data_IF_278782235330
#
_entry.id   IF_278782235330
#
_cell.length_a   1.000
_cell.length_b   1.000
_cell.length_c   1.000
_cell.angle_alpha   90.00
_cell.angle_beta   90.00
_cell.angle_gamma   90.00
#
_symmetry.space_group_name_H-M   'P 1'
#
loop_
_entity.id
_entity.type
_entity.pdbx_description
1 polymer ?
#
# COMPACT_ATOMS: atom_id res chain seq x y z
N UNK A 1 19.44 -12.28 1.26
CA UNK A 1 19.24 -12.81 0.10
C UNK A 1 17.84 -11.94 -0.55
N UNK A 2 17.44 -11.65 -1.65
CA UNK A 2 17.07 -10.16 -2.41
C UNK A 2 15.82 -10.42 -1.99
N UNK A 3 15.19 -9.41 -1.47
CA UNK A 3 13.92 -9.01 -1.43
C UNK A 3 13.83 -7.93 -2.33
N UNK A 4 14.39 -7.83 -3.30
CA UNK A 4 14.22 -6.90 -4.20
C UNK A 4 13.49 -6.52 -5.69
N UNK A 5 12.93 -8.00 -5.49
CA UNK A 5 11.46 -7.80 -6.86
C UNK A 5 10.54 -7.71 -6.34
N UNK A 6 9.68 -7.49 -5.55
CA UNK A 6 8.55 -7.58 -5.04
C UNK A 6 7.46 -6.19 -5.00
N UNK A 7 8.93 -5.37 -4.62
CA UNK A 7 8.51 -3.82 -4.77
C UNK A 7 8.30 -3.16 -6.30
N UNK A 8 9.25 -3.99 -7.33
CA UNK A 8 9.05 -3.16 -8.62
C UNK A 8 7.90 -3.04 -9.52
N UNK A 9 7.07 -4.35 -9.24
CA UNK A 9 5.48 -4.45 -9.41
C UNK A 9 4.47 -3.29 -9.01
N UNK A 10 4.82 -2.70 -7.76
CA UNK A 10 3.87 -1.66 -7.42
C UNK A 10 3.89 -0.43 -8.47
N UNK A 11 5.12 -0.14 -9.29
CA UNK A 11 5.31 1.20 -9.53
C UNK A 11 5.23 1.48 -10.73
N UNK A 12 5.13 0.42 -11.65
CA UNK A 12 4.98 1.07 -13.36
C UNK A 12 4.01 2.45 -13.47
N UNK A 13 3.08 2.88 -12.73
CA UNK A 13 2.82 3.96 -12.72
C UNK A 13 2.63 5.08 -12.38
N UNK A 14 3.45 5.54 -11.46
CA UNK A 14 3.24 6.66 -11.29
C UNK A 14 4.44 7.59 -12.31
N UNK A 15 4.80 6.65 -13.14
CA UNK A 15 5.90 7.28 -14.66
C UNK A 15 5.19 8.36 -15.48
N UNK A 16 3.66 8.73 -15.24
CA UNK A 16 3.39 8.88 -16.41
C UNK A 16 2.49 10.41 -16.57
N UNK A 17 2.98 11.15 -14.86
CA UNK A 17 2.10 12.31 -14.61
C UNK A 17 3.66 13.47 -15.18
N UNK A 18 4.98 12.93 -16.09
CA UNK A 18 5.70 14.20 -16.09
C UNK A 18 5.73 15.10 -17.23
N UNK A 19 4.64 14.75 -18.18
CA UNK A 19 4.22 15.96 -18.81
C UNK A 19 4.41 17.42 -18.41
N UNK A 20 5.38 18.06 -17.93
CA UNK A 20 4.93 19.38 -17.24
C UNK A 20 4.14 20.23 -19.08
N UNK A 21 3.45 21.35 -18.82
CA UNK A 21 3.25 22.64 -19.44
C UNK A 21 3.76 23.16 -18.96
N UNK A 22 5.11 23.86 -20.22
CA UNK A 22 6.00 25.14 -19.93
C UNK A 22 4.89 26.24 -20.06
N UNK A 23 4.39 26.51 -19.19
CA UNK A 23 3.96 28.18 -18.71
C UNK A 23 5.44 28.75 -17.72
N UNK A 24 5.64 29.83 -18.34
CA UNK A 24 7.04 31.07 -18.05
C UNK A 24 6.18 32.10 -17.06
N UNK A 25 6.42 32.23 -16.24
CA UNK A 25 6.32 33.92 -15.53
C UNK A 25 5.56 34.02 -14.46
N UNK A 26 6.70 34.63 -13.54
CA UNK A 26 6.56 35.55 -12.30
C UNK A 26 5.48 34.80 -11.32
N UNK A 27 6.39 34.41 -10.13
CA UNK A 27 6.92 34.55 -8.32
C UNK A 27 6.82 33.06 -8.64
N UNK A 28 8.30 32.71 -7.96
CA UNK A 28 8.54 31.32 -7.53
C UNK A 28 7.70 30.95 -6.58
N UNK A 29 6.49 30.44 -6.58
CA UNK A 29 5.64 29.88 -5.75
C UNK A 29 7.10 28.81 -5.16
N UNK A 30 7.47 28.40 -4.11
CA UNK A 30 7.94 27.30 -3.86
C UNK A 30 7.07 26.31 -3.84
N UNK A 31 8.24 25.14 -4.68
CA UNK A 31 7.37 23.99 -5.53
C UNK A 31 7.05 23.33 -4.10
N UNK A 32 5.57 22.93 -4.21
CA UNK A 32 4.32 22.29 -3.30
C UNK A 32 5.08 20.88 -3.08
N UNK A 33 5.54 21.08 -1.64
CA UNK A 33 6.33 19.40 -1.27
C UNK A 33 5.45 18.21 -1.20
N UNK A 34 5.90 17.18 -1.68
CA UNK A 34 5.35 16.17 -2.33
C UNK A 34 5.10 14.53 -1.22
N UNK A 35 4.95 14.02 -0.69
CA UNK A 35 4.13 12.98 0.03
C UNK A 35 4.24 11.59 -0.46
N UNK A 36 4.19 10.62 -0.18
CA UNK A 36 3.58 9.20 -0.28
C UNK A 36 2.85 8.93 1.19
N UNK A 37 2.28 8.43 1.28
CA UNK A 37 1.77 7.71 3.06
C UNK A 37 1.15 6.56 2.32
N UNK A 38 1.62 5.55 2.54
CA UNK A 38 1.70 4.16 2.98
C UNK A 38 0.16 3.91 3.78
N UNK A 39 -0.90 3.34 3.55
CA UNK A 39 -2.15 2.78 3.84
C UNK A 39 -1.75 1.60 4.05
N UNK A 40 -1.88 0.88 5.03
CA UNK A 40 -1.98 -0.75 5.28
C UNK A 40 -3.17 -0.69 6.45
N UNK A 41 -3.57 -2.16 6.15
CA UNK A 41 -4.33 -2.67 7.41
C UNK A 41 -3.91 -2.63 8.47
N UNK A 42 -2.69 -2.99 8.48
CA UNK A 42 -1.40 -3.57 9.73
C UNK A 42 -1.95 -4.76 10.42
N UNK A 43 -0.43 -4.83 11.19
CA UNK A 43 -0.86 -6.72 11.78
C UNK A 43 -0.69 -5.97 13.09
N UNK A 44 -0.58 -6.83 14.28
CA UNK A 44 -0.74 -7.03 15.71
C UNK A 44 0.66 -8.12 15.93
N UNK A 45 0.75 -9.05 15.29
CA UNK A 45 1.89 -9.42 15.27
C UNK A 45 3.07 -9.16 14.88
N UNK A 46 4.43 -9.46 16.01
CA UNK A 46 5.19 -8.10 15.63
C UNK A 46 6.45 -9.08 14.12
N UNK A 47 6.26 -9.73 14.27
CA UNK A 47 7.22 -10.79 13.02
C UNK A 47 6.46 -10.25 11.60
N UNK A 48 5.33 -10.17 11.77
CA UNK A 48 4.51 -9.75 10.76
C UNK A 48 4.86 -8.48 10.07
N UNK A 49 5.51 -7.80 10.82
CA UNK A 49 5.74 -6.12 10.63
C UNK A 49 6.73 -6.15 9.93
N UNK A 50 7.48 -6.71 10.22
CA UNK A 50 8.71 -7.05 8.83
C UNK A 50 8.31 -7.19 7.64
N UNK A 51 6.83 -7.20 6.66
CA UNK A 51 6.58 -7.12 5.42
C UNK A 51 6.21 -6.03 5.23
N UNK A 52 5.61 -5.15 6.29
CA UNK A 52 4.96 -3.61 5.54
C UNK A 52 6.97 -3.00 5.71
N UNK A 53 7.28 -3.26 6.73
CA UNK A 53 8.37 -2.50 6.64
C UNK A 53 9.63 -3.04 5.56
N UNK A 54 9.51 -3.89 4.80
CA UNK A 54 9.84 -4.22 3.79
C UNK A 54 9.31 -3.39 2.69
N UNK A 55 7.67 -3.48 2.60
CA UNK A 55 7.54 -2.30 1.15
C UNK A 55 7.57 -1.25 1.92
N UNK A 56 7.75 -0.56 3.00
CA UNK A 56 7.99 0.82 3.31
C UNK A 56 9.39 1.03 3.00
N UNK A 57 10.42 0.38 2.76
CA UNK A 57 11.85 0.37 2.60
C UNK A 57 12.27 0.08 1.44
N UNK A 58 11.45 -0.60 0.86
CA UNK A 58 11.50 -0.65 -0.77
C UNK A 58 10.88 0.92 -1.89
N UNK A 59 10.11 1.11 -0.85
CA UNK A 59 9.59 2.36 -1.19
C UNK A 59 10.26 3.97 -1.50
N UNK A 60 10.52 3.53 0.27
CA UNK A 60 12.03 4.82 0.46
C UNK A 60 12.86 4.29 -0.70
N UNK A 61 13.40 3.30 -1.17
CA UNK A 61 14.83 3.23 -1.75
C UNK A 61 13.94 3.49 -3.20
N UNK A 62 12.93 3.37 -4.17
CA UNK A 62 12.51 3.79 -5.26
C UNK A 62 12.27 5.70 -5.12
N UNK A 63 12.13 6.32 -3.98
CA UNK A 63 12.02 7.71 -4.17
C UNK A 63 12.58 8.18 -2.93
N UNK A 64 14.28 8.35 -2.95
CA UNK A 64 14.85 8.92 -1.87
C UNK A 64 14.73 10.26 -1.66
N UNK A 65 14.01 11.31 -2.56
CA UNK A 65 14.03 12.45 -2.37
C UNK A 65 12.79 12.93 -1.67
N UNK A 66 11.54 11.76 -1.65
CA UNK A 66 9.86 11.95 -1.31
C UNK A 66 9.89 11.79 -0.03
N UNK A 67 9.34 12.42 1.05
CA UNK A 67 8.68 11.82 2.15
C UNK A 67 8.10 10.38 2.25
N UNK A 68 8.02 9.37 2.84
CA UNK A 68 7.45 8.74 2.70
C UNK A 68 6.70 8.02 4.13
N UNK A 69 5.76 8.12 4.66
CA UNK A 69 5.00 8.20 5.82
C UNK A 69 3.86 6.86 5.76
N UNK A 70 3.63 6.06 7.29
CA UNK A 70 3.28 4.82 6.86
C UNK A 70 1.77 5.40 7.72
N UNK A 71 0.86 4.74 7.51
CA UNK A 71 -0.66 4.47 8.38
C UNK A 71 -1.66 3.26 8.37
N UNK A 72 -1.89 3.15 9.05
CA UNK A 72 -2.71 1.73 9.76
C UNK A 72 -4.26 1.90 9.05
N UNK A 73 -5.05 1.54 8.68
CA UNK A 73 -6.59 1.37 8.27
C UNK A 73 -7.39 0.92 9.21
N UNK A 74 -6.69 -0.13 9.98
CA UNK A 74 -7.60 -0.82 11.10
C UNK A 74 -7.21 -0.52 12.32
N UNK A 75 -8.70 0.34 13.38
CA UNK A 75 -8.71 0.53 14.43
C UNK A 75 -8.44 -0.07 15.42
N UNK A 76 -8.64 -1.63 15.05
CA UNK A 76 -8.04 -2.79 16.30
C UNK A 76 -6.68 -2.53 16.38
N UNK A 77 -6.23 -2.85 15.35
CA UNK A 77 -4.47 -3.05 15.00
C UNK A 77 -4.09 -1.92 15.42
N UNK A 78 -4.46 -0.20 15.37
CA UNK A 78 -3.83 0.75 15.88
C UNK A 78 -4.06 0.97 17.14
N UNK A 79 -4.84 0.14 18.20
CA UNK A 79 -5.40 0.45 19.05
C UNK A 79 -4.35 -0.52 19.87
N UNK A 80 -4.24 -1.34 19.68
CA UNK A 80 -3.10 -2.89 20.01
C UNK A 80 -1.87 -1.98 20.46
N UNK A 81 -0.87 -1.28 19.11
CA UNK A 81 0.42 -0.66 18.96
C UNK A 81 -0.14 0.54 19.52
N UNK A 82 -0.80 1.14 20.28
CA UNK A 82 -0.97 2.46 21.21
C UNK A 82 -0.89 1.85 22.67
N UNK A 83 -1.55 0.92 22.57
CA UNK A 83 -1.12 0.11 24.21
C UNK A 83 0.05 -0.18 24.57
N UNK A 84 0.80 -1.11 23.40
CA UNK A 84 2.46 -1.45 23.28
C UNK A 84 2.99 0.49 23.88
N UNK A 85 2.80 1.12 23.22
CA UNK A 85 3.81 1.98 23.13
C UNK A 85 4.06 2.63 24.78
N UNK A 86 3.64 1.49 25.77
CA UNK A 86 4.20 1.66 27.42
C UNK A 86 4.79 0.73 27.50
N UNK A 87 5.68 -0.14 26.30
CA UNK A 87 6.56 -1.13 26.69
C UNK A 87 7.37 -0.97 25.32
N UNK A 88 8.04 0.44 25.18
CA UNK A 88 8.62 0.46 23.60
C UNK A 88 9.96 -0.02 23.50
N UNK A 89 10.68 -0.02 24.48
CA UNK A 89 11.73 -0.57 24.82
C UNK A 89 11.80 -2.09 24.17
N UNK A 90 10.58 -2.65 24.54
CA UNK A 90 10.72 -4.13 24.24
C UNK A 90 9.87 -4.63 23.10
N UNK A 91 9.41 -3.45 22.94
CA UNK A 91 8.52 -3.31 20.78
C UNK A 91 10.16 -3.21 20.04
N UNK A 92 11.10 -2.00 20.03
CA UNK A 92 12.04 -2.02 19.61
C UNK A 92 12.45 -3.28 19.88
N UNK A 93 13.51 -3.80 20.81
CA UNK A 93 14.92 -4.75 20.84
C UNK A 93 14.04 -6.08 20.01
N UNK A 94 12.91 -6.11 19.90
CA UNK A 94 12.39 -7.23 18.54
C UNK A 94 12.02 -6.74 17.14
N UNK A 95 12.40 -5.79 17.04
CA UNK A 95 12.91 -5.29 15.33
C UNK A 95 11.74 -4.88 15.18
N UNK A 96 10.50 -4.27 15.68
CA UNK A 96 9.06 -3.50 15.68
C UNK A 96 9.66 -2.06 15.69
N UNK A 97 9.43 -1.46 13.77
CA UNK A 97 10.04 0.51 13.95
C UNK A 97 9.24 0.86 14.58
N UNK A 98 10.03 2.32 15.21
CA UNK A 98 9.51 3.01 15.58
C UNK A 98 8.09 3.49 15.24
N UNK A 99 8.28 4.04 14.19
CA UNK A 99 6.95 4.41 13.48
C UNK A 99 5.76 3.58 13.54
N UNK A 100 5.61 1.87 13.36
CA UNK A 100 4.62 1.58 13.75
C UNK A 100 4.10 1.25 15.06
N UNK A 101 4.97 2.00 16.34
CA UNK A 101 4.42 2.11 17.66
C UNK A 101 4.00 3.47 18.16
N UNK A 102 4.00 4.19 16.88
CA UNK A 102 3.59 5.61 16.81
C UNK A 102 2.51 5.96 15.55
N UNK A 103 2.08 4.79 14.64
CA UNK A 103 1.39 4.82 13.82
C UNK A 103 -0.16 5.84 14.00
N UNK A 104 -0.42 6.50 13.84
CA UNK A 104 -1.45 6.70 12.63
C UNK A 104 -2.94 6.53 12.13
N UNK A 105 -3.89 7.12 12.42
CA UNK A 105 -5.26 7.10 11.34
C UNK A 105 -4.75 8.04 9.98
N UNK A 106 -5.58 7.60 9.65
CA UNK A 106 -5.60 8.40 7.73
C UNK A 106 -5.67 10.10 8.18
N UNK A 107 -6.85 9.96 9.11
CA UNK A 107 -7.05 11.89 9.63
C UNK A 107 -5.32 12.38 10.22
N UNK A 108 -5.27 11.83 11.00
CA UNK A 108 -3.45 12.14 11.68
C UNK A 108 -2.55 12.34 11.20
N UNK A 109 -2.22 11.22 10.30
CA UNK A 109 -1.37 11.12 9.11
C UNK A 109 -1.40 12.21 8.43
N UNK A 110 -2.41 12.35 7.59
CA UNK A 110 -2.71 13.82 6.74
C UNK A 110 -2.48 15.06 7.47
N UNK A 111 -3.24 15.30 8.89
CA UNK A 111 -2.97 16.62 9.54
C UNK A 111 -1.50 16.55 9.55
N UNK A 112 -0.28 15.77 9.93
CA UNK A 112 0.74 16.13 10.57
C UNK A 112 1.65 16.52 9.14
N UNK A 113 1.22 15.41 8.00
CA UNK A 113 1.72 16.13 6.55
C UNK A 113 1.68 17.17 5.95
N UNK A 114 0.40 17.69 6.65
CA UNK A 114 -0.20 19.13 6.17
C UNK A 114 0.96 20.42 7.09
N UNK A 115 0.91 19.92 8.25
CA UNK A 115 1.46 20.45 9.76
C UNK A 115 3.21 20.67 8.91
N UNK A 116 3.93 19.45 8.28
CA UNK A 116 4.94 19.50 7.90
C UNK A 116 5.28 20.45 6.19
N UNK A 117 3.91 20.72 5.76
CA UNK A 117 4.28 21.61 4.55
C UNK A 117 4.10 20.49 3.50
N UNK A 118 3.39 19.54 3.31
CA UNK A 118 3.15 18.68 2.28
C UNK A 118 2.39 19.06 1.62
N UNK A 119 2.14 19.29 0.33
CA UNK A 119 0.10 19.72 0.14
C UNK A 119 0.10 18.81 -1.15
N UNK A 120 0.83 17.97 -1.86
CA UNK A 120 0.96 17.29 -2.94
C UNK A 120 0.73 15.78 -2.01
N UNK A 121 0.08 15.08 -2.12
CA UNK A 121 -0.22 13.85 -0.66
C UNK A 121 -0.44 12.54 -2.01
N UNK A 122 0.43 11.41 -2.26
CA UNK A 122 -0.11 10.30 -2.88
C UNK A 122 -0.12 9.09 -1.90
N UNK A 123 -1.77 8.65 -1.38
CA UNK A 123 -1.99 7.59 -0.80
C UNK A 123 -2.19 6.25 -1.07
N UNK A 124 -0.81 5.29 -1.13
CA UNK A 124 -0.80 4.87 -1.69
C UNK A 124 -1.61 3.54 -0.84
N UNK A 125 -2.66 2.82 -1.05
CA UNK A 125 -2.71 1.35 -0.23
C UNK A 125 -1.97 0.37 -0.39
N UNK A 126 -1.87 -0.80 0.33
CA UNK A 126 -0.90 -2.36 0.30
C UNK A 126 -1.64 -3.10 0.20
N UNK A 127 -3.17 -2.73 0.31
CA UNK A 127 -3.96 -3.35 0.35
C UNK A 127 -4.21 -4.28 -1.31
N UNK A 128 -4.57 -6.25 -0.90
CA UNK A 128 -4.32 -6.83 -2.31
C UNK A 128 -5.36 -6.25 -2.77
N UNK A 129 -6.44 -6.45 -2.66
CA UNK A 129 -8.13 -5.69 -3.48
C UNK A 129 -8.80 -4.56 -2.78
N UNK A 130 -9.85 -3.97 -3.72
CA UNK A 130 -10.83 -3.17 -2.71
C UNK A 130 -11.68 -3.91 -2.18
N UNK A 131 -11.93 -3.59 -1.13
CA UNK A 131 -12.49 -4.16 0.10
C UNK A 131 -13.11 -2.96 0.70
N UNK A 132 -13.66 -3.47 2.11
CA UNK A 132 -14.06 -2.49 3.00
C UNK A 132 -13.22 -1.62 3.41
N UNK A 133 -12.00 -1.74 3.93
CA UNK A 133 -10.79 -1.20 4.50
C UNK A 133 -10.12 -0.23 2.69
N UNK A 134 -10.27 -0.39 2.34
CA UNK A 134 -9.90 0.13 0.65
C UNK A 134 -10.88 1.20 0.57
N UNK A 135 -12.38 0.53 0.72
CA UNK A 135 -13.62 2.03 0.03
C UNK A 135 -13.55 2.73 1.45
N UNK A 136 -13.59 3.07 2.47
CA UNK A 136 -12.90 3.23 3.83
C UNK A 136 -12.16 4.02 3.67
N UNK A 137 -10.91 3.85 3.24
CA UNK A 137 -9.92 4.71 2.36
C UNK A 137 -9.68 5.76 1.76
N UNK A 138 -10.62 5.43 0.63
CA UNK A 138 -10.85 6.20 -0.53
C UNK A 138 -11.91 7.30 -0.24
N UNK A 139 -12.87 6.82 0.57
CA UNK A 139 -14.11 7.99 0.88
C UNK A 139 -13.25 9.37 2.08
N UNK A 140 -12.10 8.25 2.86
CA UNK A 140 -11.35 9.66 3.69
C UNK A 140 -10.44 10.46 2.71
N UNK A 141 -10.14 10.16 1.76
CA UNK A 141 -9.01 10.48 0.20
C UNK A 141 -10.09 11.52 -0.32
N UNK A 142 -10.77 11.07 -0.87
CA UNK A 142 -11.83 11.86 -1.57
C UNK A 142 -11.98 13.18 -0.42
N UNK A 143 -12.83 13.14 0.83
CA UNK A 143 -13.48 14.02 1.77
C UNK A 143 -12.22 15.00 2.15
N UNK A 144 -11.27 14.34 2.19
CA UNK A 144 -9.67 15.70 2.25
C UNK A 144 -9.08 16.01 0.86
N UNK A 145 -9.25 15.58 -0.21
CA UNK A 145 -9.22 16.30 -1.46
C UNK A 145 -9.79 17.07 -1.84
N UNK A 146 -11.18 16.57 -1.17
CA UNK A 146 -12.61 17.90 -1.00
C UNK A 146 -12.51 19.15 -0.26
N UNK A 147 -11.93 19.26 0.58
CA UNK A 147 -11.82 20.03 1.62
C UNK A 147 -11.22 21.65 0.73
N UNK A 148 -12.30 22.56 0.70
CA UNK A 148 -12.25 24.18 0.24
C UNK A 148 -12.17 24.95 1.32
N UNK A 149 -11.11 26.18 0.93
CA UNK A 149 -11.24 26.98 1.87
C UNK A 149 -11.40 28.59 1.22
N UNK A 150 -12.00 29.27 1.65
CA UNK A 150 -12.30 30.56 1.42
C UNK A 150 -11.39 31.46 0.76
N UNK A 151 -10.10 31.66 0.81
CA UNK A 151 -8.45 31.62 0.09
C UNK A 151 -7.86 30.65 -0.29
N UNK A 152 -7.58 30.11 -1.31
CA UNK A 152 -7.28 29.32 -1.76
C UNK A 152 -6.04 29.42 -1.41
N UNK A 153 -5.32 30.07 -0.46
CA UNK A 153 -3.92 30.17 -0.30
C UNK A 153 -3.87 28.93 1.38
N UNK A 154 -5.35 28.76 1.70
CA UNK A 154 -5.20 28.45 2.64
C UNK A 154 -6.26 26.80 2.83
N UNK A 155 -5.92 26.69 1.47
CA UNK A 155 -6.48 25.02 1.28
C UNK A 155 -5.29 24.11 1.77
N UNK A 156 -5.85 22.83 2.73
CA UNK A 156 -4.86 22.04 3.44
C UNK A 156 -3.81 21.32 2.71
N UNK A 157 -4.47 21.49 1.20
CA UNK A 157 -3.89 20.08 0.09
C UNK A 157 -4.00 20.56 -1.09
N UNK A 158 -3.34 20.71 -2.00
CA UNK A 158 -3.25 21.19 -3.39
C UNK A 158 -3.68 20.22 -4.72
N UNK A 159 -3.39 18.87 -4.03
CA UNK A 159 -3.43 17.47 -4.65
C UNK A 159 -3.53 16.39 -3.38
N UNK A 160 -4.74 15.92 -3.99
CA UNK A 160 -4.49 14.12 -2.94
C UNK A 160 -5.31 12.87 -3.95
N UNK A 161 -4.50 12.20 -3.78
CA UNK A 161 -4.83 11.27 -4.74
C UNK A 161 -4.12 9.77 -4.31
N UNK A 162 -5.20 9.09 -4.37
CA UNK A 162 -5.51 7.54 -4.11
C UNK A 162 -4.99 6.56 -4.97
N UNK A 163 -3.75 5.86 -4.98
CA UNK A 163 -3.07 4.77 -5.60
C UNK A 163 -4.32 3.47 -5.60
N UNK A 164 -4.25 2.62 -6.51
CA UNK A 164 -4.93 1.43 -6.87
C UNK A 164 -4.47 0.18 -5.51
N UNK A 165 -5.13 -0.50 -5.04
CA UNK A 165 -4.85 -1.72 -3.97
C UNK A 165 -3.82 -2.62 -5.45
N UNK A 166 -3.35 -3.73 -5.11
CA UNK A 166 -2.21 -4.55 -6.06
C UNK A 166 -3.09 -5.13 -7.02
N UNK A 167 -4.77 -6.01 -6.58
CA UNK A 167 -5.77 -6.07 -7.98
C UNK A 167 -6.81 -5.40 -8.01
N UNK A 168 -6.57 -4.20 -8.09
CA UNK A 168 -7.04 -2.98 -9.08
C UNK A 168 -8.53 -2.66 -8.01
N UNK A 169 -9.50 -1.87 -8.35
CA UNK A 169 -10.87 -1.40 -8.37
C UNK A 169 -11.91 -1.75 -9.11
N UNK A 170 -12.91 -1.65 -8.71
CA UNK A 170 -14.13 -2.05 -9.55
C UNK A 170 -14.54 -0.51 -9.96
N UNK A 171 -14.84 -1.07 -11.91
CA UNK A 171 -14.75 0.50 -12.41
C UNK A 171 -13.47 1.55 -12.89
N UNK A 172 -12.73 0.50 -12.59
CA UNK A 172 -11.12 0.99 -12.38
C UNK A 172 -10.69 0.76 -14.22
N UNK A 173 -10.18 1.84 -14.66
CA UNK A 173 -9.55 1.92 -16.34
C UNK A 173 -8.60 0.62 -16.62
N UNK A 174 -8.58 0.18 -15.24
CA UNK A 174 -7.33 -1.16 -16.05
C UNK A 174 -8.11 -2.25 -15.74
N UNK A 175 -7.61 -3.06 -16.05
CA UNK A 175 -7.96 -4.80 -15.69
C UNK A 175 -7.65 -5.46 -14.75
N UNK A 176 -8.33 -5.75 -13.69
CA UNK A 176 -8.08 -6.88 -12.42
C UNK A 176 -7.23 -8.33 -13.28
N UNK A 177 -8.05 -8.61 -14.09
CA UNK A 177 -6.95 -9.59 -14.30
C UNK A 177 -5.86 -9.39 -15.10
N UNK A 178 -5.02 -8.47 -15.54
CA UNK A 178 -3.52 -7.76 -15.73
C UNK A 178 -3.07 -7.67 -14.12
N UNK A 179 -3.66 -7.08 -13.45
CA UNK A 179 -3.08 -6.91 -11.90
C UNK A 179 -2.68 -8.84 -11.02
N UNK A 180 -3.74 -9.29 -11.93
CA UNK A 180 -3.48 -10.92 -11.41
C UNK A 180 -2.53 -11.48 -12.31
N UNK A 181 -2.17 -11.31 -13.26
CA UNK A 181 -1.16 -12.09 -14.48
C UNK A 181 0.42 -11.29 -13.38
N UNK A 182 0.15 -10.04 -13.24
CA UNK A 182 1.08 -9.79 -12.35
C UNK A 182 1.73 -10.13 -11.17
N UNK A 183 0.87 -10.36 -10.27
CA UNK A 183 0.61 -11.04 -8.97
C UNK A 183 0.87 -12.66 -8.97
N UNK A 184 0.54 -13.24 -10.29
CA UNK A 184 1.10 -14.81 -10.77
C UNK A 184 2.75 -14.63 -11.24
N UNK A 185 3.02 -13.62 -11.66
CA UNK A 185 4.23 -13.77 -12.24
C UNK A 185 5.37 -13.53 -10.53
N UNK A 186 5.02 -12.54 -9.94
CA UNK A 186 5.49 -11.82 -8.66
C UNK A 186 5.51 -13.47 -7.74
N UNK A 187 5.02 -14.31 -7.69
CA UNK A 187 4.99 -15.64 -7.01
C UNK A 187 6.07 -16.28 -7.47
N UNK A 188 6.56 -16.18 -8.68
CA UNK A 188 7.83 -17.46 -9.46
C UNK A 188 8.27 -17.98 -8.07
N UNK A 189 9.15 -16.83 -7.25
CA UNK A 189 10.22 -17.88 -5.96
C UNK A 189 9.66 -18.66 -5.27
N UNK A 190 8.21 -18.42 -4.77
CA UNK A 190 7.46 -19.40 -4.22
C UNK A 190 7.24 -21.03 -5.01
N UNK A 191 6.97 -21.02 -5.89
CA UNK A 191 6.78 -21.71 -6.94
C UNK A 191 8.12 -22.54 -6.88
N UNK A 192 9.15 -21.94 -7.00
CA UNK A 192 10.49 -22.75 -7.56
C UNK A 192 10.81 -23.22 -5.99
N UNK A 193 10.13 -22.34 -4.76
CA UNK A 193 10.91 -22.95 -3.40
C UNK A 193 10.09 -24.72 -3.44
N UNK A 194 8.93 -24.38 -3.78
CA UNK A 194 8.14 -25.56 -3.22
C UNK A 194 8.41 -26.84 -4.41
N UNK A 195 8.86 -26.35 -5.14
CA UNK A 195 9.34 -27.36 -6.59
C UNK A 195 10.38 -27.65 -6.56
N UNK A 196 11.56 -26.97 -5.45
CA UNK A 196 12.87 -27.38 -5.08
C UNK A 196 12.82 -28.38 -3.91
N UNK A 197 11.56 -27.81 -2.84
CA UNK A 197 11.68 -29.19 -1.80
C UNK A 197 10.83 -30.35 -2.23
N UNK A 198 10.53 -30.48 -3.28
CA UNK A 198 9.08 -31.44 -3.61
C UNK A 198 7.85 -31.22 -3.27
N UNK A 199 7.49 -30.08 -3.05
CA UNK A 199 6.70 -29.98 -1.67
C UNK A 199 5.18 -29.34 -3.00
N UNK A 200 3.74 -29.12 -2.30
CA UNK A 200 2.71 -28.27 -3.12
C UNK A 200 2.82 -27.18 -2.34
N UNK A 201 1.90 -26.05 -3.05
CA UNK A 201 1.85 -24.58 -2.77
C UNK A 201 0.93 -24.63 -2.32
N UNK A 202 0.30 -23.82 -1.12
CA UNK A 202 -1.03 -23.48 -0.61
C UNK A 202 -0.61 -21.85 0.23
N UNK A 203 -1.54 -21.43 -1.24
CA UNK A 203 -1.39 -19.98 -0.87
C UNK A 203 -3.07 -20.19 0.13
N UNK A 204 -2.84 -19.13 1.53
CA UNK A 204 -4.17 -18.78 2.84
C UNK A 204 -4.56 -17.31 2.33
N UNK A 205 -5.95 -17.02 1.52
CA UNK A 205 -6.57 -15.89 1.66
C UNK A 205 -7.24 -15.86 2.81
N UNK A 206 -7.81 -14.14 3.05
CA UNK A 206 -8.25 -13.83 4.39
C UNK A 206 -9.77 -14.70 4.03
N UNK A 207 -10.20 -14.64 2.13
CA UNK A 207 -11.55 -14.73 2.78
C UNK A 207 -12.99 -13.71 2.76
N UNK A 208 -13.67 -13.15 2.28
CA UNK A 208 -14.54 -12.34 2.26
C UNK A 208 -15.75 -13.12 1.62
N UNK A 209 -16.97 -11.89 1.66
CA UNK A 209 -18.00 -12.45 1.72
C UNK A 209 -18.36 -11.50 -0.23
N UNK A 210 -17.72 -10.94 -0.54
CA UNK A 210 -17.70 -10.27 -2.24
C UNK A 210 -16.94 -10.78 -2.99
N UNK A 211 -16.21 -9.83 -3.46
CA UNK A 211 -14.97 -9.74 -4.44
C UNK A 211 -14.27 -11.08 -4.27
N UNK A 212 -13.33 -11.25 -3.71
CA UNK A 212 -12.76 -11.90 -2.92
C UNK A 212 -13.00 -13.31 -3.80
N UNK A 213 -13.65 -13.68 -3.48
CA UNK A 213 -14.31 -15.00 -4.13
C UNK A 213 -13.88 -15.37 -5.33
N UNK A 214 -13.93 -14.69 -6.47
CA UNK A 214 -14.02 -14.59 -7.36
C UNK A 214 -12.49 -14.14 -8.10
N UNK A 215 -11.66 -13.28 -7.40
CA UNK A 215 -10.65 -12.91 -7.78
C UNK A 215 -9.50 -14.13 -6.86
N UNK A 216 -9.58 -14.54 -6.03
CA UNK A 216 -9.11 -15.80 -5.94
C UNK A 216 -9.23 -16.87 -6.49
N UNK A 217 -10.37 -17.43 -6.61
CA UNK A 217 -10.21 -18.41 -7.94
C UNK A 217 -9.82 -18.08 -9.78
N UNK A 218 -10.06 -16.97 -9.51
CA UNK A 218 -8.78 -16.45 -10.88
C UNK A 218 -7.49 -16.58 -11.04
N UNK A 219 -7.10 -16.10 -9.65
CA UNK A 219 -5.35 -15.99 -8.91
C UNK A 219 -5.03 -17.54 -9.23
N UNK A 220 -6.09 -18.72 -8.96
CA UNK A 220 -5.62 -19.97 -8.70
C UNK A 220 -5.51 -20.54 -10.08
N UNK A 221 -6.22 -20.20 -10.86
CA UNK A 221 -6.73 -20.74 -11.80
C UNK A 221 -5.61 -20.34 -12.97
N UNK A 222 -5.00 -19.21 -12.92
CA UNK A 222 -3.89 -18.47 -13.38
C UNK A 222 -2.57 -19.42 -12.98
N UNK A 223 -2.43 -19.53 -12.09
CA UNK A 223 -1.11 -19.81 -11.19
C UNK A 223 -0.86 -21.06 -11.72
N UNK A 224 -2.11 -22.21 -11.69
CA UNK A 224 -2.18 -23.55 -12.54
C UNK A 224 -1.53 -23.65 -13.44
N UNK A 225 -2.02 -22.70 -14.58
CA UNK A 225 -1.57 -22.11 -16.10
C UNK A 225 -0.47 -22.01 -16.60
N UNK A 226 0.20 -20.92 -15.09
CA UNK A 226 1.23 -20.41 -15.61
C UNK A 226 2.98 -21.16 -14.91
N UNK A 227 2.26 -22.14 -14.19
CA UNK A 227 2.75 -22.90 -13.65
C UNK A 227 2.58 -25.01 -13.46
N UNK A 228 2.47 -25.26 -14.83
CA UNK A 228 2.10 -26.41 -15.16
C UNK A 228 2.60 -27.42 -14.66
N UNK A 229 2.11 -28.85 -13.58
CA UNK A 229 2.70 -30.02 -12.86
C UNK A 229 3.32 -29.30 -11.21
N UNK A 230 3.07 -28.21 -11.16
CA UNK A 230 2.94 -27.37 -9.63
C UNK A 230 1.70 -28.11 -9.10
N UNK A 231 1.81 -28.64 -7.74
CA UNK A 231 0.39 -28.87 -6.98
C UNK A 231 -0.03 -27.31 -6.38
N UNK A 232 -1.03 -26.91 -6.87
CA UNK A 232 -1.17 -25.61 -6.34
C UNK A 232 -2.27 -25.21 -5.70
N UNK A 233 -2.69 -24.95 -4.32
CA UNK A 233 -3.75 -25.21 -3.68
C UNK A 233 -3.96 -23.34 -2.80
N UNK A 234 -5.39 -23.38 -2.66
CA UNK A 234 -5.95 -22.22 -1.80
C UNK A 234 -6.72 -22.41 -0.91
N UNK A 235 -6.54 -21.59 0.15
CA UNK A 235 -7.45 -22.13 1.66
C UNK A 235 -7.74 -20.71 1.77
N UNK A 236 -9.08 -20.37 2.45
CA UNK A 236 -9.61 -19.42 2.76
C UNK A 236 -10.19 -19.33 3.89
N UNK A 237 -10.31 -18.76 5.04
CA UNK A 237 -10.97 -18.92 6.17
C UNK A 237 -12.35 -18.18 6.13
#
# INVERSE_FOLDING_TARGET
MPVTRVAMLLFAFVLLCSARPAFASGNEAAEAKTAILLASFGTTVPEAVQSLDNITRAVRAAYPHTEVRITFTSNIVRSVWKKRRAEREKWLAQGVPEEVLDVKNIIQAMGDLQEDGYRQIIVQPTHMFFMEQSHDLNSYVAALAGIRTLKSKWRPFETVVMGRPAMGMPGDLYSYHEDIDRLVTSLQEDVELARAAGASLVYMGHGNENWSTGVYAETEKKLRQAYPGMEIFRSEE
#
